data_IF_547719039969
#
_entry.id   IF_547719039969
#
_cell.length_a   1.000
_cell.length_b   1.000
_cell.length_c   1.000
_cell.angle_alpha   90.00
_cell.angle_beta   90.00
_cell.angle_gamma   90.00
#
_symmetry.space_group_name_H-M   'P 1'
#
loop_
_entity.id
_entity.type
_entity.pdbx_description
1 polymer ?
#
# COMPACT_ATOMS: atom_id res chain seq x y z
N UNK A 1 6.91 20.98 21.38
CA UNK A 1 7.72 19.44 21.64
C UNK A 1 8.54 19.89 20.50
N UNK A 2 9.75 19.20 21.25
CA UNK A 2 11.01 19.24 20.43
C UNK A 2 10.86 17.85 19.21
N UNK A 3 11.51 18.02 18.12
CA UNK A 3 11.50 16.92 17.06
C UNK A 3 12.94 15.93 17.33
N UNK A 4 12.57 14.90 16.75
CA UNK A 4 13.48 13.98 16.63
C UNK A 4 13.60 13.91 15.81
N UNK A 5 15.17 14.05 14.71
CA UNK A 5 15.58 14.13 13.56
C UNK A 5 16.72 12.77 13.48
N UNK A 6 16.53 11.88 12.59
CA UNK A 6 17.50 10.74 11.95
C UNK A 6 17.41 10.59 10.33
N UNK A 7 18.55 10.25 9.88
CA UNK A 7 19.11 10.41 8.73
C UNK A 7 19.58 9.07 7.75
N UNK A 8 20.25 9.39 6.90
CA UNK A 8 20.59 8.39 5.83
C UNK A 8 19.83 6.83 6.12
N UNK A 9 20.66 5.75 6.59
CA UNK A 9 20.29 4.51 6.19
C UNK A 9 18.80 4.34 7.41
N UNK A 10 19.41 5.09 8.68
CA UNK A 10 18.50 4.42 9.93
C UNK A 10 17.20 5.08 9.75
N UNK A 11 17.05 6.22 8.89
CA UNK A 11 15.56 7.07 8.74
C UNK A 11 15.05 5.89 7.38
N UNK A 12 15.68 4.96 6.65
CA UNK A 12 15.47 4.72 5.36
C UNK A 12 15.10 3.61 5.86
N UNK A 13 15.54 2.69 6.40
CA UNK A 13 15.65 1.25 7.26
C UNK A 13 14.14 1.34 8.13
N UNK A 14 14.05 2.65 9.10
CA UNK A 14 12.71 2.69 9.87
C UNK A 14 11.60 2.85 9.05
N UNK A 15 11.56 3.62 7.93
CA UNK A 15 10.39 4.29 7.04
C UNK A 15 10.26 2.35 6.52
N UNK A 16 11.25 1.94 6.13
CA UNK A 16 10.46 0.73 5.34
C UNK A 16 10.33 -0.23 6.15
N UNK A 17 10.55 -0.50 8.03
CA UNK A 17 9.82 -1.17 8.80
C UNK A 17 8.16 -0.74 8.42
N UNK A 18 8.01 0.42 8.86
CA UNK A 18 6.52 0.80 9.01
C UNK A 18 6.23 0.24 7.75
N UNK A 19 5.94 0.78 6.73
CA UNK A 19 5.63 0.62 5.55
C UNK A 19 5.59 -1.36 5.48
N UNK A 20 6.48 -2.01 5.93
CA UNK A 20 6.10 -3.88 5.82
C UNK A 20 4.93 -4.04 7.00
N UNK A 21 5.30 -3.49 7.77
CA UNK A 21 4.46 -3.83 8.74
C UNK A 21 2.68 -4.00 8.65
N UNK A 22 2.53 -2.59 8.22
CA UNK A 22 1.12 -2.12 7.32
C UNK A 22 0.86 -2.90 6.35
N UNK A 23 1.56 -2.96 5.45
CA UNK A 23 1.59 -3.75 4.31
C UNK A 23 1.33 -4.97 4.25
N UNK A 24 2.15 -5.96 4.97
CA UNK A 24 2.06 -6.96 5.45
C UNK A 24 0.65 -7.98 6.23
N UNK A 25 0.58 -6.87 6.75
CA UNK A 25 -0.69 -6.82 7.70
C UNK A 25 -2.28 -7.01 6.90
N UNK A 26 -2.33 -6.39 5.96
CA UNK A 26 -3.26 -5.66 4.82
C UNK A 26 -3.09 -6.95 3.69
N UNK A 27 -2.03 -7.61 3.00
CA UNK A 27 -1.68 -8.64 2.47
C UNK A 27 -2.36 -9.93 2.74
N UNK A 28 -2.74 -10.23 4.37
CA UNK A 28 -2.89 -11.71 4.52
C UNK A 28 -4.58 -12.00 3.88
N UNK A 29 -5.54 -10.40 3.66
CA UNK A 29 -6.49 -10.31 3.43
C UNK A 29 -6.81 -11.01 1.57
N UNK A 30 -5.61 -10.51 1.13
CA UNK A 30 -5.52 -11.08 -0.31
C UNK A 30 -6.00 -12.46 -1.22
N UNK A 31 -7.07 -11.87 -2.14
CA UNK A 31 -7.32 -13.91 -3.13
C UNK A 31 -8.07 -14.47 -2.23
N UNK A 32 -8.49 -15.41 -2.67
CA UNK A 32 -9.14 -16.77 -2.28
C UNK A 32 -8.99 -17.09 -0.79
N UNK A 33 -8.00 -17.26 -0.78
CA UNK A 33 -6.81 -17.84 0.77
C UNK A 33 -7.03 -16.53 1.61
N UNK A 34 -7.53 -15.69 1.48
CA UNK A 34 -7.24 -14.37 1.85
C UNK A 34 -8.18 -14.81 3.66
N UNK A 35 -7.65 -14.32 4.38
CA UNK A 35 -8.33 -14.31 5.74
C UNK A 35 -8.60 -12.71 6.82
N UNK A 36 -9.70 -12.83 7.49
CA UNK A 36 -9.78 -11.94 8.22
C UNK A 36 -8.65 -11.32 9.09
N UNK A 37 -8.81 -10.06 9.63
CA UNK A 37 -8.10 -8.88 10.48
C UNK A 37 -8.29 -9.03 11.50
N UNK A 38 -8.28 -9.60 12.87
CA UNK A 38 -8.86 -8.91 14.32
C UNK A 38 -8.14 -7.79 14.38
N UNK A 39 -8.52 -6.50 14.72
CA UNK A 39 -8.44 -5.20 14.97
C UNK A 39 -8.97 -4.93 16.85
N UNK A 40 -7.87 -4.58 17.42
CA UNK A 40 -8.10 -4.17 18.38
C UNK A 40 -8.93 -2.76 19.22
N UNK A 41 -10.01 -2.54 19.69
CA UNK A 41 -10.37 -1.31 19.80
C UNK A 41 -10.26 -0.99 21.26
N UNK A 42 -9.67 0.47 21.22
CA UNK A 42 -10.00 0.84 22.89
C UNK A 42 -11.47 1.32 23.37
N UNK A 43 -12.14 1.13 22.54
CA UNK A 43 -13.43 0.75 23.27
C UNK A 43 -14.42 0.11 22.26
N UNK A 44 -15.11 -0.65 23.16
CA UNK A 44 -15.85 -2.03 22.40
C UNK A 44 -15.45 -3.19 22.29
N UNK A 45 -15.61 -3.63 21.21
CA UNK A 45 -15.88 -5.29 20.61
C UNK A 45 -14.27 -5.31 19.93
N UNK A 46 -13.65 -5.95 19.66
CA UNK A 46 -12.60 -5.96 18.39
C UNK A 46 -13.55 -5.90 16.75
N UNK A 47 -12.77 -5.53 15.99
CA UNK A 47 -13.25 -5.44 15.00
C UNK A 47 -12.44 -6.76 13.81
N UNK A 48 -13.36 -7.00 13.38
CA UNK A 48 -13.05 -8.26 12.94
C UNK A 48 -13.10 -7.65 11.06
N UNK A 49 -12.52 -7.59 10.18
CA UNK A 49 -12.63 -7.43 8.73
C UNK A 49 -11.19 -8.20 8.32
N UNK A 50 -11.84 -8.04 6.90
CA UNK A 50 -10.83 -8.35 5.28
C UNK A 50 -10.64 -7.21 4.55
N UNK A 51 -11.47 -5.81 4.66
CA UNK A 51 -11.17 -4.37 4.17
C UNK A 51 -9.97 -3.82 4.47
N UNK A 52 -9.32 -4.02 3.15
CA UNK A 52 -7.86 -3.11 2.97
C UNK A 52 -7.49 -1.71 3.65
N UNK A 53 -8.32 -1.08 3.18
CA UNK A 53 -8.46 0.43 3.98
C UNK A 53 -8.65 0.63 5.08
N UNK A 54 -10.12 -0.27 5.62
CA UNK A 54 -10.51 0.09 7.18
C UNK A 54 -9.25 -0.74 8.14
N UNK A 55 -8.42 -2.05 7.31
CA UNK A 55 -7.19 -2.41 8.20
C UNK A 55 -6.07 -1.43 8.16
N UNK A 56 -5.46 -0.64 6.83
CA UNK A 56 -4.57 0.23 6.95
C UNK A 56 -4.92 1.60 7.93
N UNK A 57 -6.39 2.13 7.83
CA UNK A 57 -6.67 3.38 8.82
C UNK A 57 -6.23 3.30 10.19
N UNK A 58 -6.30 1.81 10.79
CA UNK A 58 -6.81 1.53 12.03
C UNK A 58 -5.01 0.92 12.32
N UNK A 59 -4.08 0.47 11.99
CA UNK A 59 -2.85 0.58 11.80
C UNK A 59 -1.76 1.72 12.47
N UNK A 60 -1.59 1.44 13.59
CA UNK A 60 -0.69 3.04 14.60
C UNK A 60 0.43 2.01 14.70
N UNK A 61 2.03 2.77 14.62
CA UNK A 61 3.01 1.53 15.43
C UNK A 61 3.72 2.56 16.54
N UNK A 62 4.00 2.18 17.84
CA UNK A 62 4.38 2.60 18.76
C UNK A 62 5.63 3.43 18.16
N UNK A 63 6.66 2.82 17.23
CA UNK A 63 7.81 3.88 16.97
C UNK A 63 7.37 4.99 15.56
N UNK A 64 7.97 6.58 16.13
CA UNK A 64 6.97 7.11 15.37
C UNK A 64 8.02 7.36 14.21
N UNK A 65 8.95 6.60 13.88
CA UNK A 65 9.25 6.59 11.98
C UNK A 65 8.79 5.95 11.62
N UNK A 66 8.80 4.01 12.06
CA UNK A 66 8.24 3.32 11.67
C UNK A 66 6.93 4.13 11.37
N UNK A 67 5.83 4.71 12.30
CA UNK A 67 4.33 4.82 11.83
C UNK A 67 4.84 6.03 11.18
N UNK A 68 5.76 6.76 10.29
CA UNK A 68 5.68 7.67 9.63
C UNK A 68 5.29 6.50 8.14
N UNK A 69 6.44 5.43 7.70
CA UNK A 69 6.39 4.79 6.89
C UNK A 69 4.61 3.91 7.04
N UNK A 70 4.28 3.54 7.85
CA UNK A 70 3.03 2.67 7.58
C UNK A 70 1.88 4.24 7.26
N UNK A 71 2.14 5.56 7.55
CA UNK A 71 1.20 6.96 7.12
C UNK A 71 1.06 6.75 5.63
N UNK A 72 2.59 6.42 5.28
CA UNK A 72 2.60 6.65 3.76
C UNK A 72 1.81 5.72 3.15
N UNK A 73 1.84 4.48 2.98
CA UNK A 73 1.56 3.33 2.55
C UNK A 73 -0.37 3.66 2.60
N UNK A 74 -0.58 3.73 4.23
CA UNK A 74 -2.20 3.74 4.82
C UNK A 74 -2.69 5.18 3.59
N UNK A 75 -1.85 6.36 3.28
CA UNK A 75 -2.16 7.08 2.03
C UNK A 75 -2.59 6.58 0.82
N UNK A 76 -1.68 5.77 0.59
CA UNK A 76 -2.41 4.77 -0.48
C UNK A 76 -3.18 4.29 -0.79
N UNK A 77 -3.79 3.76 0.20
CA UNK A 77 -4.79 2.60 0.34
C UNK A 77 -6.67 3.82 0.25
N UNK A 78 -6.06 4.54 0.61
CA UNK A 78 -6.99 5.97 1.11
C UNK A 78 -7.34 6.92 -0.45
N UNK A 79 -6.65 7.01 -0.68
CA UNK A 79 -6.59 8.01 -1.98
C UNK A 79 -7.12 6.35 -3.25
N UNK A 80 -6.76 5.35 -2.97
CA UNK A 80 -7.24 3.94 -4.09
C UNK A 80 -8.78 4.18 -3.99
N UNK A 81 -9.06 3.91 -2.57
CA UNK A 81 -10.65 4.05 -2.09
C UNK A 81 -11.45 5.18 -2.54
N UNK A 82 -10.51 6.45 -2.51
CA UNK A 82 -11.32 7.84 -2.67
C UNK A 82 -11.68 7.95 -4.38
N UNK A 83 -10.82 7.17 -4.94
CA UNK A 83 -10.68 7.03 -6.53
C UNK A 83 -11.47 6.20 -7.59
N UNK A 84 -11.42 5.15 -7.10
CA UNK A 84 -11.70 3.77 -7.16
C UNK A 84 -13.17 2.75 -6.49
N UNK A 85 -12.69 3.33 -5.24
CA UNK A 85 -13.68 2.33 -4.01
C UNK A 85 -13.44 0.98 -4.14
N UNK A 86 -12.17 0.26 -4.67
CA UNK A 86 -12.18 -0.75 -5.02
C UNK A 86 -10.30 -0.83 -5.04
N UNK A 87 -10.00 -2.43 -4.71
CA UNK A 87 -8.35 -2.20 -4.58
C UNK A 87 -7.84 -2.12 -3.84
N UNK A 88 -7.72 -1.63 -2.62
CA UNK A 88 -6.97 -0.86 -1.85
C UNK A 88 -5.99 -1.87 -1.19
N UNK A 89 -6.15 -2.93 -1.33
CA UNK A 89 -5.32 -3.89 -1.12
C UNK A 89 -4.06 -4.59 -1.90
N UNK A 90 -4.60 -4.61 -3.04
CA UNK A 90 -4.26 -4.83 -4.49
C UNK A 90 -2.48 -3.47 -4.14
N UNK A 91 -3.37 -1.83 -4.55
CA UNK A 91 -2.60 -0.83 -4.72
C UNK A 91 -1.57 -0.85 -3.57
N UNK A 92 -2.19 -0.88 -1.90
CA UNK A 92 -0.97 -1.46 -0.65
C UNK A 92 -0.21 -2.29 -1.19
N UNK A 93 -0.24 -3.59 -1.64
CA UNK A 93 0.91 -4.56 -2.06
C UNK A 93 1.84 -3.90 -2.92
N UNK A 94 1.19 -3.59 -3.85
CA UNK A 94 1.97 -2.76 -5.32
C UNK A 94 2.96 -1.67 -4.89
N UNK A 95 2.46 -0.60 -4.03
CA UNK A 95 3.44 0.16 -2.94
C UNK A 95 4.87 -0.66 -2.29
N UNK A 96 3.91 -1.39 -1.86
CA UNK A 96 5.19 -1.99 -0.63
C UNK A 96 5.96 -2.23 -1.91
N UNK A 97 5.95 -3.25 -2.85
CA UNK A 97 6.53 -3.85 -3.68
C UNK A 97 7.72 -3.17 -4.69
N UNK A 98 6.83 -1.61 -5.02
CA UNK A 98 7.49 -0.85 -5.81
C UNK A 98 8.57 0.05 -4.75
N UNK A 99 8.02 0.08 -3.47
CA UNK A 99 9.51 0.98 -2.16
C UNK A 99 10.41 0.18 -1.82
N UNK A 100 10.32 -1.56 -1.97
CA UNK A 100 11.15 -2.58 -1.49
C UNK A 100 12.37 -2.63 -3.22
N UNK A 101 11.88 -2.46 -3.74
CA UNK A 101 12.68 -3.15 -4.96
C UNK A 101 13.23 -1.22 -5.63
N UNK A 102 12.64 -0.34 -5.08
CA UNK A 102 13.24 1.08 -5.37
C UNK A 102 14.33 1.31 -4.44
N UNK A 103 14.14 0.49 -3.35
CA UNK A 103 15.07 1.33 -2.04
C UNK A 103 16.51 0.17 -2.09
N UNK A 104 16.78 -1.06 -3.28
CA UNK A 104 17.71 -1.73 -2.81
C UNK A 104 18.16 -1.23 -3.99
N UNK A 105 17.94 -0.63 -4.85
CA UNK A 105 18.58 0.41 -6.00
C UNK A 105 19.06 1.51 -5.57
N UNK A 106 18.39 2.02 -4.98
CA UNK A 106 19.04 3.46 -3.92
C UNK A 106 20.10 3.02 -3.19
N UNK A 107 20.25 2.03 -2.62
CA UNK A 107 21.14 1.59 -1.56
C UNK A 107 22.30 1.22 -2.03
N UNK A 108 22.13 0.65 -3.84
CA UNK A 108 23.02 0.33 -4.79
C UNK A 108 24.06 1.43 -5.12
N UNK A 109 23.02 2.66 -5.18
CA UNK A 109 23.84 3.56 -5.83
C UNK A 109 23.00 4.61 -7.13
N UNK A 110 21.93 3.69 -7.08
CA UNK A 110 21.23 4.60 -8.13
C UNK A 110 20.71 5.47 -7.70
N UNK A 111 20.67 6.57 -8.97
CA UNK A 111 19.94 8.14 -8.72
C UNK A 111 18.42 7.93 -8.64
N UNK A 112 18.13 8.40 -7.32
CA UNK A 112 16.55 8.58 -6.95
C UNK A 112 15.75 9.02 -7.85
N UNK A 113 16.20 10.16 -8.49
CA UNK A 113 15.43 10.91 -9.48
C UNK A 113 15.12 10.48 -10.95
N UNK A 114 16.37 9.44 -10.99
CA UNK A 114 16.49 8.66 -12.30
C UNK A 114 14.89 7.52 -11.83
N UNK A 115 14.78 6.83 -10.91
CA UNK A 115 14.76 5.99 -10.53
C UNK A 115 13.07 6.11 -10.78
N UNK A 116 12.49 7.68 -10.24
CA UNK A 116 10.52 8.08 -9.69
C UNK A 116 10.78 8.37 -11.50
N UNK A 117 11.66 8.38 -12.28
CA UNK A 117 11.16 8.84 -13.73
C UNK A 117 11.11 7.88 -14.39
N UNK A 118 11.59 6.66 -14.20
CA UNK A 118 11.64 4.85 -14.43
C UNK A 118 10.17 4.35 -14.17
N UNK A 119 9.81 4.94 -12.71
CA UNK A 119 8.43 4.15 -12.22
C UNK A 119 7.67 4.86 -12.74
N UNK A 120 7.52 6.06 -12.98
CA UNK A 120 6.23 7.11 -14.01
C UNK A 120 6.04 6.04 -15.43
N UNK A 121 7.24 6.34 -16.32
CA UNK A 121 7.11 5.78 -17.24
C UNK A 121 6.62 4.48 -17.31
N UNK A 122 6.94 3.47 -16.49
CA UNK A 122 6.57 2.24 -16.33
C UNK A 122 5.24 2.28 -15.83
N UNK A 123 4.63 2.86 -15.07
CA UNK A 123 3.11 2.85 -14.41
C UNK A 123 2.14 3.26 -16.02
N UNK A 124 2.75 4.37 -16.55
CA UNK A 124 1.80 5.11 -18.08
C UNK A 124 1.71 3.39 -18.96
N UNK A 125 2.87 2.93 -19.66
CA UNK A 125 3.18 1.91 -20.00
C UNK A 125 2.28 0.80 -19.67
N UNK A 126 2.38 0.66 -18.36
CA UNK A 126 1.46 -0.39 -17.50
C UNK A 126 0.07 -0.15 -17.37
N UNK A 127 -0.47 0.83 -17.28
CA UNK A 127 -1.85 1.72 -17.75
C UNK A 127 -2.34 1.21 -19.20
N UNK A 128 -1.81 1.46 -20.41
CA UNK A 128 -2.05 1.70 -21.53
C UNK A 128 -2.33 0.13 -22.15
N UNK A 129 -1.09 -0.86 -21.36
CA UNK A 129 -1.20 -1.87 -21.45
C UNK A 129 -2.70 -3.05 -21.27
N UNK A 130 -2.97 -2.50 -19.61
CA UNK A 130 -4.44 -2.69 -19.36
C UNK A 130 -5.88 -2.67 -19.83
N UNK A 131 -5.68 -1.06 -20.00
CA UNK A 131 -6.78 -0.38 -21.40
C UNK A 131 -6.82 -1.56 -22.45
N UNK A 132 -5.77 -1.53 -23.17
CA UNK A 132 -6.20 -2.11 -24.14
C UNK A 132 -6.73 -3.90 -24.32
N UNK A 133 -6.10 -4.30 -23.16
CA UNK A 133 -6.63 -5.97 -22.45
C UNK A 133 -7.97 -5.95 -21.87
N UNK A 134 -8.54 -4.32 -21.72
CA UNK A 134 -9.80 -4.28 -20.69
C UNK A 134 -10.76 -4.86 -21.92
N UNK A 135 -12.08 -5.39 -21.07
CA UNK A 135 -13.25 -6.13 -21.78
C UNK A 135 -14.32 -5.03 -21.15
N UNK A 136 -15.26 -4.34 -22.58
CA UNK A 136 -16.09 -3.53 -21.73
C UNK A 136 -17.12 -4.28 -21.38
N UNK A 137 -17.86 -4.52 -20.32
CA UNK A 137 -19.13 -5.01 -19.48
C UNK A 137 -20.22 -4.28 -20.31
N UNK A 138 -20.94 -4.83 -21.09
CA UNK A 138 -22.35 -4.53 -21.38
C UNK A 138 -23.82 -5.46 -21.18
N UNK A 139 -24.31 -4.66 -20.09
CA UNK A 139 -25.14 -5.20 -19.68
C UNK A 139 -25.94 -6.23 -18.23
N UNK A 140 -26.38 -6.72 -17.56
CA UNK A 140 -26.92 -7.06 -17.14
C UNK A 140 -26.03 -8.42 -16.73
N UNK A 141 -26.42 -9.29 -17.85
CA UNK A 141 -25.52 -10.76 -17.72
C UNK A 141 -23.67 -10.28 -17.48
N UNK A 142 -23.53 -9.35 -18.11
CA UNK A 142 -21.79 -9.25 -17.76
C UNK A 142 -21.58 -8.72 -16.36
N UNK A 143 -22.43 -7.99 -15.80
CA UNK A 143 -22.26 -7.49 -14.25
C UNK A 143 -22.66 -8.41 -13.97
N UNK A 144 -23.33 -9.55 -13.99
CA UNK A 144 -23.19 -10.50 -13.14
C UNK A 144 -22.22 -11.55 -12.53
N UNK A 145 -21.21 -11.20 -13.68
CA UNK A 145 -20.28 -12.14 -14.48
C UNK A 145 -18.57 -11.25 -13.25
N UNK A 146 -18.75 -10.18 -13.45
CA UNK A 146 -18.27 -9.55 -12.23
C UNK A 146 -18.54 -9.28 -10.54
#
# INVERSE_FOLDING_TARGET
MAKQIIYGEEARKALLGGINKLADTVKITLGPKGRNVVLDKKFGAPLITNDGVTIAKEVELEDPFENMGAQLVKEVATKTNDVAGDGTTTATLLAQALIREGMKNVTAGANPMVLRKGIQKATETAVEAIEKNAKKVSGTKDIARV
#
